data_IF_512075657975
#
_entry.id   IF_512075657975
#
_cell.length_a   1.000
_cell.length_b   1.000
_cell.length_c   1.000
_cell.angle_alpha   90.00
_cell.angle_beta   90.00
_cell.angle_gamma   90.00
#
_symmetry.space_group_name_H-M   'P 1'
#
loop_
_entity.id
_entity.type
_entity.pdbx_description
1 polymer ?
#
# COMPACT_ATOMS: atom_id res chain seq x y z
N UNK A 1 -5.64 -10.40 14.76
CA UNK A 1 -5.44 -10.08 13.32
C UNK A 1 -6.48 -9.66 12.79
N UNK A 2 -7.42 -8.42 12.91
CA UNK A 2 -8.67 -8.20 11.56
C UNK A 2 -7.78 -7.55 10.43
N UNK A 3 -7.85 -8.21 9.55
CA UNK A 3 -7.48 -8.57 7.95
C UNK A 3 -6.79 -9.51 7.66
N UNK A 4 -6.55 -9.79 6.26
CA UNK A 4 -5.91 -10.71 5.23
C UNK A 4 -4.52 -10.27 5.76
N UNK A 5 -3.59 -11.31 5.95
CA UNK A 5 -2.67 -11.71 6.12
C UNK A 5 -1.82 -11.28 5.17
N UNK A 6 -0.41 -10.94 4.77
CA UNK A 6 0.41 -11.14 3.39
C UNK A 6 0.68 -12.26 3.12
N UNK A 7 0.79 -12.70 1.69
CA UNK A 7 0.79 -13.78 0.84
C UNK A 7 2.12 -14.91 2.27
N UNK A 8 3.03 -14.10 2.08
CA UNK A 8 4.41 -14.37 2.99
C UNK A 8 3.75 -15.02 4.21
N UNK A 9 3.04 -14.25 5.30
CA UNK A 9 2.63 -14.31 6.52
C UNK A 9 1.90 -15.71 6.55
N UNK A 10 0.60 -15.80 5.14
CA UNK A 10 0.03 -16.50 4.97
C UNK A 10 1.10 -18.12 4.69
N UNK A 11 1.90 -17.93 4.21
CA UNK A 11 2.73 -19.09 4.07
C UNK A 11 3.15 -19.70 5.29
N UNK A 12 3.82 -18.78 5.84
CA UNK A 12 4.35 -19.02 7.64
C UNK A 12 3.59 -19.38 8.29
N UNK A 13 2.08 -18.79 8.44
CA UNK A 13 1.05 -19.56 9.22
C UNK A 13 1.23 -21.35 8.84
N UNK A 14 0.43 -21.25 7.10
CA UNK A 14 0.06 -22.23 6.65
C UNK A 14 1.16 -23.58 6.95
N UNK A 15 2.51 -23.21 6.61
CA UNK A 15 3.64 -24.11 7.19
C UNK A 15 3.66 -24.43 9.07
N UNK A 16 3.12 -23.65 9.12
CA UNK A 16 2.55 -23.95 11.53
C UNK A 16 1.68 -24.86 11.29
N UNK A 17 1.09 -24.57 10.94
CA UNK A 17 -0.43 -24.93 10.88
C UNK A 17 -0.71 -26.39 10.17
N UNK A 18 0.38 -26.97 9.12
CA UNK A 18 0.13 -27.91 8.22
C UNK A 18 -0.66 -29.44 8.62
N UNK A 19 0.22 -29.82 9.87
CA UNK A 19 0.20 -30.99 10.34
C UNK A 19 -1.03 -31.27 11.07
N UNK A 20 -1.94 -30.12 11.49
CA UNK A 20 -3.37 -29.95 12.00
C UNK A 20 -4.19 -30.42 10.60
N UNK A 21 -4.08 -29.60 9.76
CA UNK A 21 -5.15 -29.35 8.88
C UNK A 21 -5.23 -30.38 7.67
N UNK A 22 -6.04 -31.20 6.99
CA UNK A 22 -6.22 -31.86 5.91
C UNK A 22 -5.48 -30.95 4.60
N UNK A 23 -5.51 -29.86 4.62
CA UNK A 23 -5.12 -28.88 3.73
C UNK A 23 -5.26 -27.63 3.89
N UNK A 24 -4.16 -26.89 3.15
CA UNK A 24 -4.61 -25.27 3.80
C UNK A 24 -4.03 -24.23 2.35
N UNK A 25 -5.17 -23.51 2.18
CA UNK A 25 -5.13 -22.53 0.90
C UNK A 25 -5.17 -21.20 1.24
N UNK A 26 -4.12 -20.36 0.59
CA UNK A 26 -3.84 -18.95 1.21
C UNK A 26 -4.24 -18.05 0.16
N UNK A 27 -5.14 -17.16 0.95
CA UNK A 27 -5.85 -16.23 -0.37
C UNK A 27 -4.45 -15.53 -0.76
N UNK A 28 -4.67 -15.41 -2.54
CA UNK A 28 -3.72 -14.05 -3.02
C UNK A 28 -4.67 -12.74 -4.04
N UNK A 29 -4.00 -11.99 -3.74
CA UNK A 29 -5.12 -10.65 -3.79
C UNK A 29 -4.94 -10.34 -5.35
N UNK A 30 -3.77 -10.77 -5.89
CA UNK A 30 -3.32 -10.85 -7.33
C UNK A 30 -3.96 -11.42 -8.16
N UNK A 31 -4.63 -12.95 -7.64
CA UNK A 31 -5.18 -13.77 -7.94
C UNK A 31 -6.59 -13.55 -7.68
N UNK A 32 -7.77 -12.76 -8.80
CA UNK A 32 -8.98 -12.99 -8.49
C UNK A 32 -9.81 -12.13 -9.76
N UNK A 33 -10.99 -12.06 -9.38
CA UNK A 33 -11.43 -11.62 -10.64
C UNK A 33 -13.15 -10.89 -9.23
N UNK A 34 -13.65 -9.88 -10.21
CA UNK A 34 -14.51 -8.99 -9.62
C UNK A 34 -15.35 -10.27 -8.74
N UNK A 35 -15.87 -9.50 -7.38
CA UNK A 35 -16.45 -10.47 -7.10
C UNK A 35 -16.31 -11.93 -6.51
N UNK A 36 -14.94 -12.65 -6.84
CA UNK A 36 -14.17 -13.93 -6.59
C UNK A 36 -12.96 -14.00 -5.58
N UNK A 37 -12.43 -14.32 -4.26
CA UNK A 37 -11.77 -14.47 -3.88
C UNK A 37 -10.77 -15.84 -4.38
N UNK A 38 -9.40 -15.76 -4.90
CA UNK A 38 -9.15 -17.22 -5.56
C UNK A 38 -8.09 -17.18 -3.93
N UNK A 39 -7.97 -18.44 -3.51
CA UNK A 39 -7.10 -19.11 -2.71
C UNK A 39 -6.21 -20.32 -3.38
N UNK A 40 -4.57 -19.99 -3.07
CA UNK A 40 -3.82 -20.94 -3.75
C UNK A 40 -3.81 -21.93 -2.71
N UNK A 41 -3.85 -23.18 -2.88
CA UNK A 41 -3.44 -24.46 -1.88
C UNK A 41 -2.02 -24.76 -2.00
N UNK A 42 -1.92 -24.57 -0.48
CA UNK A 42 0.06 -24.52 0.07
C UNK A 42 0.00 -25.56 0.01
N UNK A 43 -0.46 -25.88 0.85
CA UNK A 43 -0.53 -27.56 1.95
C UNK A 43 -1.32 -28.49 1.01
N UNK A 44 -1.09 -29.70 0.82
CA UNK A 44 -2.56 -31.03 1.41
C UNK A 44 -1.94 -32.17 1.84
N UNK A 45 -2.02 -32.80 1.88
CA UNK A 45 -2.80 -34.17 2.78
C UNK A 45 -3.35 -35.08 2.31
N UNK A 46 -4.14 -34.78 1.84
CA UNK A 46 -5.55 -35.95 0.76
C UNK A 46 -5.04 -35.38 -0.79
N UNK A 47 -5.70 -36.48 -1.26
CA UNK A 47 -5.54 -36.55 -2.52
C UNK A 47 -6.85 -35.81 -3.68
N UNK A 48 -7.66 -35.56 -2.15
CA UNK A 48 -8.83 -34.38 -3.19
C UNK A 48 -8.28 -32.83 -3.35
N UNK A 49 -7.05 -32.62 -3.03
CA UNK A 49 -6.98 -31.29 -3.60
C UNK A 49 -5.43 -31.57 -3.91
N UNK A 50 -4.76 -30.45 -4.92
CA UNK A 50 -3.44 -30.50 -5.01
C UNK A 50 -2.56 -29.29 -4.73
N UNK A 51 -1.61 -28.89 -4.17
CA UNK A 51 -0.63 -28.30 -4.07
C UNK A 51 -0.81 -27.37 -5.27
N UNK A 52 -0.94 -25.43 -5.23
CA UNK A 52 -1.21 -25.22 -6.68
C UNK A 52 -2.52 -25.01 -7.21
N UNK A 53 -3.31 -25.55 -6.49
CA UNK A 53 -4.67 -25.88 -7.20
C UNK A 53 -5.56 -24.31 -6.56
N UNK A 54 -6.53 -23.83 -7.46
CA UNK A 54 -6.60 -22.77 -6.91
C UNK A 54 -8.17 -22.93 -6.33
N UNK A 55 -8.59 -22.07 -5.26
CA UNK A 55 -10.09 -22.82 -4.47
C UNK A 55 -11.07 -21.06 -4.67
N UNK A 56 -11.61 -21.02 -5.34
CA UNK A 56 -12.27 -19.48 -5.48
C UNK A 56 -14.18 -19.49 -4.70
N UNK A 57 -13.59 -18.11 -3.73
CA UNK A 57 -14.79 -18.03 -2.92
C UNK A 57 -15.56 -16.59 -3.35
N UNK A 58 -16.91 -16.65 -3.75
CA UNK A 58 -17.86 -15.61 -4.02
C UNK A 58 -17.75 -14.82 -2.38
N UNK A 59 -17.58 -13.62 -3.20
CA UNK A 59 -17.55 -12.49 -2.21
C UNK A 59 -18.27 -11.37 -2.98
N UNK A 60 -18.46 -10.48 -1.89
CA UNK A 60 -19.64 -9.19 -2.72
C UNK A 60 -18.57 -8.31 -3.35
N UNK A 61 -18.69 -7.78 -4.42
CA UNK A 61 -17.67 -6.76 -5.01
C UNK A 61 -17.82 -5.86 -4.68
N UNK A 62 -17.19 -5.61 -3.86
CA UNK A 62 -16.94 -3.62 -3.53
C UNK A 62 -15.94 -2.94 -4.44
N UNK A 63 -16.33 -1.02 -4.42
CA UNK A 63 -16.10 -0.40 -5.46
C UNK A 63 -14.44 -0.68 -4.96
N UNK A 64 -13.54 -0.55 -5.06
CA UNK A 64 -12.19 -0.85 -4.87
C UNK A 64 -12.03 0.71 -5.29
N UNK A 65 -11.73 0.93 -3.80
CA UNK A 65 -10.53 2.94 -3.83
C UNK A 65 -9.24 2.14 -3.72
N UNK A 66 -8.63 2.77 -4.60
CA UNK A 66 -7.08 2.45 -5.30
C UNK A 66 -6.22 3.79 -4.58
N UNK A 67 -5.57 4.14 -4.03
CA UNK A 67 -5.08 5.30 -3.47
C UNK A 67 -3.08 5.38 -3.36
N UNK A 68 -2.99 6.26 -4.41
CA UNK A 68 -1.59 6.04 -4.47
C UNK A 68 -0.23 7.33 -3.86
N UNK A 69 0.26 6.67 -2.85
CA UNK A 69 1.25 7.54 -2.35
C UNK A 69 2.94 8.10 -3.20
N UNK A 70 2.50 9.46 -3.70
CA UNK A 70 3.56 10.09 -4.10
C UNK A 70 4.20 11.20 -3.81
N UNK A 71 5.41 11.71 -4.37
CA UNK A 71 6.10 12.79 -3.83
C UNK A 71 7.72 12.32 -4.43
N UNK A 72 8.24 13.38 -3.89
CA UNK A 72 9.47 13.55 -4.07
C UNK A 72 10.57 12.46 -3.14
N UNK A 73 11.85 11.97 -3.75
CA UNK A 73 12.38 11.06 -2.94
C UNK A 73 13.00 11.51 -1.34
N UNK A 74 13.14 10.50 -0.49
CA UNK A 74 13.08 10.43 0.66
C UNK A 74 12.63 12.10 1.48
N UNK A 75 11.00 11.75 1.45
CA UNK A 75 10.03 12.68 2.34
C UNK A 75 9.82 11.21 3.09
N UNK A 76 10.08 10.09 3.16
CA UNK A 76 9.31 9.46 3.88
C UNK A 76 7.97 8.35 3.95
N UNK A 77 8.00 8.76 2.51
CA UNK A 77 6.63 7.83 1.77
C UNK A 77 6.54 6.35 2.28
N UNK A 78 7.76 5.39 2.62
CA UNK A 78 7.71 4.03 2.96
C UNK A 78 7.41 3.99 4.59
N UNK A 79 7.79 4.91 5.29
CA UNK A 79 7.63 5.05 6.50
C UNK A 79 5.94 5.45 6.95
N UNK A 80 5.39 6.31 6.08
CA UNK A 80 3.80 6.93 6.12
C UNK A 80 3.23 5.33 6.01
N UNK A 81 3.41 4.77 4.57
CA UNK A 81 2.61 3.82 4.13
C UNK A 81 2.63 2.48 5.47
N UNK A 82 3.65 2.70 6.07
CA UNK A 82 3.75 1.66 7.37
C UNK A 82 2.81 2.03 8.46
N UNK A 83 2.89 3.15 8.80
CA UNK A 83 2.67 4.16 9.48
C UNK A 83 0.66 3.91 9.67
N UNK A 84 0.49 4.62 8.07
CA UNK A 84 -0.92 3.80 7.71
C UNK A 84 -1.75 2.70 7.82
N UNK A 85 -0.83 2.02 7.38
CA UNK A 85 -1.11 0.43 7.42
C UNK A 85 -1.57 -0.06 8.75
N UNK A 86 -0.84 0.29 9.59
CA UNK A 86 -0.66 0.18 11.39
C UNK A 86 -1.89 1.05 11.64
N UNK A 87 -2.32 2.38 11.39
CA UNK A 87 -3.36 3.00 11.75
C UNK A 87 -4.65 2.34 11.13
N UNK A 88 -5.16 2.31 10.08
CA UNK A 88 -5.90 1.65 9.23
C UNK A 88 -6.59 0.44 9.96
N UNK A 89 -5.33 -0.70 9.97
CA UNK A 89 -5.81 -1.86 10.67
C UNK A 89 -6.36 -1.76 11.83
N UNK A 90 -5.98 -0.63 12.79
CA UNK A 90 -6.57 -0.65 14.35
C UNK A 90 -8.04 0.51 14.04
N UNK A 91 -8.20 0.65 13.27
CA UNK A 91 -9.77 1.36 13.34
C UNK A 91 -10.66 0.01 13.03
N UNK A 92 -11.85 0.48 13.70
CA UNK A 92 -12.92 -0.49 14.36
C UNK A 92 -13.92 -0.49 12.62
N UNK A 93 -14.30 0.69 11.69
CA UNK A 93 -15.07 0.46 10.67
C UNK A 93 -14.09 0.44 9.52
N UNK A 94 -12.58 0.08 9.11
CA UNK A 94 -11.76 -0.32 8.52
C UNK A 94 -12.11 -1.59 7.58
N UNK A 95 -12.08 -1.38 6.18
CA UNK A 95 -12.51 -2.69 5.11
C UNK A 95 -11.53 -3.55 5.29
N UNK A 96 -12.66 -4.71 5.62
CA UNK A 96 -11.64 -6.50 6.68
C UNK A 96 -10.66 -6.55 5.44
N UNK A 97 -10.63 -6.15 4.51
CA UNK A 97 -10.00 -6.84 3.03
C UNK A 97 -8.71 -5.51 2.83
N UNK A 98 -8.64 -4.69 3.54
CA UNK A 98 -7.69 -3.42 2.92
C UNK A 98 -6.37 -4.08 2.83
N UNK A 99 -5.43 -3.96 1.92
CA UNK A 99 -4.58 -4.30 1.34
C UNK A 99 -3.55 -3.42 0.83
N UNK A 100 -1.59 -3.39 1.32
CA UNK A 100 -0.74 -2.53 0.86
C UNK A 100 0.03 -3.27 0.10
N UNK A 101 0.21 -2.47 -1.13
CA UNK A 101 1.90 -2.90 -1.49
C UNK A 101 2.38 -1.87 -1.77
N UNK A 102 4.10 -2.64 -2.30
CA UNK A 102 4.99 -1.31 -2.80
C UNK A 102 4.72 -1.72 -4.82
N UNK A 103 4.84 -0.33 -4.64
CA UNK A 103 4.92 0.04 -6.24
C UNK A 103 6.57 0.81 -6.80
N UNK A 104 7.36 0.94 -6.18
CA UNK A 104 8.68 1.10 -6.31
C UNK A 104 9.63 -0.54 -6.14
N UNK A 105 10.33 -0.26 -7.51
CA UNK A 105 11.98 -1.39 -6.99
C UNK A 105 12.88 -1.35 -6.25
N UNK A 106 12.80 -0.07 -5.37
CA UNK A 106 13.47 0.56 -4.43
C UNK A 106 14.49 -1.01 -3.09
N UNK A 107 14.02 -2.19 -3.47
CA UNK A 107 14.72 -2.98 -2.70
C UNK A 107 14.30 -2.89 -1.26
N UNK A 108 12.65 -2.01 -0.96
CA UNK A 108 12.20 -1.70 0.01
C UNK A 108 11.05 -2.95 0.01
N UNK A 109 10.40 -3.56 0.76
CA UNK A 109 9.62 -4.30 0.72
C UNK A 109 8.13 -4.08 2.76
N UNK A 110 7.25 -5.10 2.53
CA UNK A 110 6.67 -4.88 3.60
C UNK A 110 7.82 -5.35 4.77
N UNK A 111 8.40 -6.48 4.77
CA UNK A 111 9.48 -6.75 5.52
C UNK A 111 10.79 -5.66 5.94
N UNK A 112 10.98 -5.04 5.10
CA UNK A 112 11.76 -3.44 5.60
C UNK A 112 11.85 -3.12 6.97
N UNK A 113 10.53 -2.15 7.61
CA UNK A 113 10.56 -1.51 8.62
C UNK A 113 10.72 -2.22 9.79
N UNK A 114 10.09 -3.53 9.97
CA UNK A 114 10.52 -4.73 10.99
C UNK A 114 11.98 -4.90 11.13
N UNK A 115 12.39 -5.39 10.03
CA UNK A 115 14.25 -6.23 9.73
C UNK A 115 15.20 -5.13 10.35
N UNK A 116 14.68 -3.38 9.48
CA UNK A 116 15.37 -2.33 10.00
C UNK A 116 15.14 -1.98 11.81
N UNK A 117 13.81 -2.16 12.09
CA UNK A 117 13.98 -2.20 13.66
C UNK A 117 14.80 -2.90 14.45
N UNK A 118 14.62 -4.27 14.01
CA UNK A 118 15.50 -5.31 15.12
C UNK A 118 16.77 -5.66 14.61
N UNK A 119 17.24 -5.22 13.19
CA UNK A 119 18.56 -5.81 12.86
C UNK A 119 18.41 -4.88 11.86
N UNK A 120 19.12 -3.47 11.58
CA UNK A 120 19.49 -2.41 10.50
C UNK A 120 20.77 -2.62 9.67
N UNK A 121 21.69 -3.70 10.07
CA UNK A 121 22.46 -4.20 9.30
C UNK A 121 21.99 -4.79 8.33
N UNK A 122 21.33 -5.63 8.51
CA UNK A 122 20.51 -6.98 7.58
C UNK A 122 19.54 -6.37 6.65
N UNK A 123 18.74 -5.33 7.21
CA UNK A 123 17.98 -4.49 6.41
C UNK A 123 18.52 -3.85 5.18
N UNK A 124 19.73 -3.48 5.70
CA UNK A 124 20.27 -2.19 4.48
C UNK A 124 21.01 -3.52 3.68
N UNK A 125 21.72 -4.63 4.03
CA UNK A 125 22.07 -5.43 3.38
C UNK A 125 21.19 -5.99 2.11
N UNK A 126 19.81 -6.81 2.74
CA UNK A 126 18.76 -7.09 1.70
C UNK A 126 18.02 -6.20 0.94
N UNK A 127 18.35 -4.71 1.54
CA UNK A 127 17.67 -4.02 0.69
C UNK A 127 18.76 -3.44 -0.15
N UNK A 128 20.02 -3.92 -0.34
CA UNK A 128 20.79 -3.73 -1.63
C UNK A 128 20.90 -4.77 -2.55
N UNK A 129 20.68 -6.20 -2.36
CA UNK A 129 20.35 -6.88 -2.87
C UNK A 129 18.66 -7.30 -3.76
N UNK A 130 18.10 -6.86 -3.01
CA UNK A 130 16.44 -6.74 -3.86
C UNK A 130 16.46 -5.34 -4.47
N UNK A 131 17.43 -4.48 -4.35
CA UNK A 131 17.29 -3.50 -5.27
C UNK A 131 17.19 -3.87 -7.01
N UNK A 132 16.03 -3.64 -7.56
CA UNK A 132 15.70 -3.84 -9.17
C UNK A 132 15.95 -2.05 -9.67
N UNK A 133 15.96 -2.43 -11.29
CA UNK A 133 15.97 -1.50 -12.11
C UNK A 133 14.99 -1.23 -12.34
N UNK A 134 14.36 -0.08 -12.20
CA UNK A 134 12.80 0.86 -12.49
C UNK A 134 13.05 0.35 -13.82
N UNK A 135 12.63 -0.40 -14.29
CA UNK A 135 12.14 -0.68 -15.77
C UNK A 135 10.43 -0.74 -16.06
N UNK A 136 10.32 -0.37 -17.41
CA UNK A 136 9.04 -0.10 -18.16
C UNK A 136 8.21 -1.24 -17.72
N UNK A 137 9.08 -2.94 -18.01
CA UNK A 137 8.62 -4.14 -17.61
C UNK A 137 8.05 -4.72 -16.50
N UNK A 138 8.47 -3.86 -15.38
CA UNK A 138 8.67 -4.00 -14.36
C UNK A 138 7.00 -3.06 -13.90
N UNK A 139 7.20 -1.68 -14.53
CA UNK A 139 5.77 -1.20 -14.03
C UNK A 139 4.37 -1.14 -14.52
N UNK A 140 4.34 -1.95 -16.08
CA UNK A 140 3.40 -2.89 -15.83
C UNK A 140 3.34 -4.10 -16.06
N UNK A 141 3.98 -4.56 -15.34
CA UNK A 141 3.76 -5.78 -14.34
C UNK A 141 3.25 -5.31 -12.79
N UNK A 142 3.70 -4.64 -12.81
CA UNK A 142 2.97 -3.48 -11.58
C UNK A 142 2.06 -3.26 -11.43
N UNK A 143 1.60 -2.83 -12.47
CA UNK A 143 0.15 -2.10 -13.02
C UNK A 143 -0.84 -3.45 -13.36
N UNK A 144 -0.53 -4.17 -13.71
CA UNK A 144 -1.37 -5.43 -13.98
C UNK A 144 -1.42 -5.86 -12.54
N UNK A 145 -0.46 -5.77 -11.23
CA UNK A 145 -0.93 -6.39 -10.06
C UNK A 145 -1.83 -5.61 -9.57
N UNK A 146 -1.78 -3.94 -9.75
CA UNK A 146 -2.74 -2.84 -8.95
C UNK A 146 -3.86 -2.69 -9.31
N UNK A 147 -4.04 -3.82 -10.83
CA UNK A 147 -5.15 -3.47 -11.67
C UNK A 147 -6.41 -4.82 -11.25
N UNK A 148 -5.60 -6.26 -10.94
CA UNK A 148 -6.30 -7.12 -10.57
C UNK A 148 -6.55 -7.23 -8.81
N UNK A 149 -5.81 -6.19 -8.18
CA UNK A 149 -6.48 -6.23 -6.77
C UNK A 149 -7.69 -5.56 -6.48
N UNK A 150 -8.77 -6.11 -5.98
CA UNK A 150 -10.40 -5.81 -5.86
C UNK A 150 -10.37 -5.11 -4.38
N UNK A 151 -9.55 -5.36 -3.64
CA UNK A 151 -9.71 -4.96 -2.17
C UNK A 151 -10.30 -4.02 -2.50
N UNK A 152 -11.55 -3.50 -1.25
CA UNK A 152 -11.93 -2.06 -0.82
C UNK A 152 -11.54 -1.32 -0.68
N UNK A 153 -10.05 -1.08 -0.18
CA UNK A 153 -9.43 -0.06 0.07
C UNK A 153 -7.67 -1.04 -0.39
N UNK A 154 -7.01 -0.33 -1.19
CA UNK A 154 -5.47 -0.41 -1.87
C UNK A 154 -4.97 0.73 -1.59
N UNK A 155 -3.58 0.51 -1.05
CA UNK A 155 -3.05 1.37 -0.83
C UNK A 155 -1.21 1.11 -1.28
N UNK A 156 -0.90 2.28 -2.40
CA UNK A 156 0.57 1.89 -3.08
C UNK A 156 1.50 2.90 -3.05
N UNK A 157 2.11 2.72 -3.02
CA UNK A 157 3.12 3.80 -3.34
C UNK A 157 4.27 3.62 -4.76
N UNK A 158 4.68 5.11 -5.28
CA UNK A 158 5.71 5.04 -6.56
C UNK A 158 6.86 5.71 -6.13
N UNK A 159 8.06 5.02 -7.11
CA UNK A 159 8.95 6.05 -7.15
C UNK A 159 8.68 7.48 -7.18
N UNK A 160 10.06 8.16 -6.34
CA UNK A 160 9.89 9.19 -5.91
C UNK A 160 10.76 10.59 -7.18
N UNK A 161 10.94 9.79 -7.98
CA UNK A 161 11.74 10.22 -9.60
C UNK A 161 10.75 11.07 -10.10
N UNK A 162 10.40 12.12 -10.50
CA UNK A 162 9.90 12.85 -11.11
C UNK A 162 9.41 13.22 -12.64
N UNK A 163 8.31 13.16 -13.41
CA UNK A 163 8.01 11.48 -13.24
C UNK A 163 8.66 11.24 -14.79
N UNK A 164 8.39 9.81 -14.84
CA UNK A 164 8.75 8.93 -15.38
C UNK A 164 7.69 7.98 -16.18
N UNK A 165 7.77 7.29 -17.39
CA UNK A 165 6.67 6.44 -18.05
C UNK A 165 6.76 5.69 -17.28
N UNK A 166 7.08 5.14 -16.36
CA UNK A 166 7.28 3.77 -15.24
C UNK A 166 5.92 4.62 -14.01
N UNK A 167 6.20 5.90 -13.75
CA UNK A 167 4.91 5.81 -12.95
C UNK A 167 3.83 6.88 -13.13
N UNK A 168 3.44 6.35 -14.86
CA UNK A 168 2.70 7.02 -15.74
C UNK A 168 1.29 5.80 -15.73
N UNK A 169 2.50 4.79 -15.98
CA UNK A 169 1.66 3.57 -16.32
C UNK A 169 1.51 2.90 -14.72
N UNK A 170 2.13 3.02 -13.94
CA UNK A 170 1.50 2.61 -12.33
C UNK A 170 0.57 3.19 -11.69
N UNK A 171 0.50 4.76 -11.83
CA UNK A 171 -0.50 5.43 -11.14
C UNK A 171 -1.90 5.81 -12.37
N UNK A 172 -1.75 5.42 -13.42
CA UNK A 172 -3.14 5.24 -14.26
C UNK A 172 -4.32 3.94 -13.59
N UNK A 173 -3.43 3.45 -12.58
CA UNK A 173 -4.40 2.36 -11.81
C UNK A 173 -5.15 2.78 -10.53
N UNK A 174 -4.53 4.30 -10.19
CA UNK A 174 -5.08 4.89 -9.13
C UNK A 174 -6.53 5.43 -8.99
N UNK A 175 -7.33 5.78 -7.99
CA UNK A 175 -8.43 6.64 -7.98
C UNK A 175 -8.35 7.98 -7.39
N UNK A 176 -7.02 8.07 -6.70
CA UNK A 176 -7.03 8.98 -5.62
C UNK A 176 -6.07 9.22 -5.54
N UNK A 177 -4.95 9.86 -5.19
CA UNK A 177 -3.40 10.12 -4.39
C UNK A 177 -3.65 10.78 -3.40
N UNK A 178 -2.70 10.74 -2.57
CA UNK A 178 -1.85 11.38 -1.55
C UNK A 178 -0.59 11.84 -1.74
N UNK A 179 0.01 13.22 -1.53
CA UNK A 179 1.05 13.62 -1.90
C UNK A 179 2.17 13.90 -0.77
N UNK A 180 3.19 13.51 -0.84
CA UNK A 180 3.93 13.94 0.25
C UNK A 180 4.84 15.13 -0.10
N UNK A 181 5.27 16.14 0.39
CA UNK A 181 5.71 16.97 -0.23
C UNK A 181 6.76 17.71 0.85
N UNK A 182 7.84 18.22 0.07
CA UNK A 182 8.62 19.24 0.69
C UNK A 182 8.87 20.52 1.17
N UNK A 183 8.14 21.18 -0.14
CA UNK A 183 8.12 22.08 -1.06
C UNK A 183 6.83 22.33 -1.82
N UNK A 184 5.93 23.54 -2.17
CA UNK A 184 5.10 24.20 -2.95
C UNK A 184 5.45 23.59 -4.49
N UNK A 185 6.30 23.96 -4.66
CA UNK A 185 6.81 23.38 -6.15
C UNK A 185 6.85 21.93 -6.48
N UNK A 186 7.53 20.94 -5.12
CA UNK A 186 7.10 19.40 -5.20
C UNK A 186 5.87 18.79 -5.42
N UNK A 187 4.75 19.67 -4.80
CA UNK A 187 2.99 20.12 -5.38
C UNK A 187 2.91 20.32 -6.30
N UNK A 188 3.06 21.49 -7.41
CA UNK A 188 2.77 21.80 -8.47
C UNK A 188 3.40 20.90 -9.18
N UNK A 189 4.65 20.19 -9.30
CA UNK A 189 5.10 19.60 -10.37
C UNK A 189 4.01 17.88 -10.30
N UNK A 190 3.59 17.78 -9.23
CA UNK A 190 3.13 16.25 -9.23
C UNK A 190 1.78 16.59 -9.40
N UNK A 191 1.13 17.78 -8.93
CA UNK A 191 -0.53 18.10 -9.76
C UNK A 191 -0.70 18.15 -11.17
N UNK A 192 0.73 18.87 -11.80
CA UNK A 192 0.86 18.90 -12.91
C UNK A 192 0.88 17.56 -13.85
N UNK A 193 1.35 16.56 -13.45
CA UNK A 193 1.79 15.31 -13.94
C UNK A 193 0.43 14.81 -13.63
N UNK A 194 -0.36 14.64 -12.71
CA UNK A 194 -1.26 14.14 -12.01
C UNK A 194 -2.57 14.52 -12.95
N UNK A 195 -2.75 15.79 -13.66
CA UNK A 195 -3.52 16.23 -14.37
C UNK A 195 -3.85 16.27 -15.66
N UNK A 196 -2.05 16.63 -16.13
CA UNK A 196 -2.29 16.67 -17.51
C UNK A 196 -1.73 15.79 -18.16
N UNK A 197 -0.81 14.46 -17.46
CA UNK A 197 0.18 13.88 -18.06
C UNK A 197 -0.52 12.03 -17.87
N UNK A 198 -1.11 12.16 -17.46
CA UNK A 198 -1.71 11.23 -16.81
C UNK A 198 -3.17 10.85 -17.68
N UNK A 199 -3.50 9.94 -17.96
CA UNK A 199 -5.01 9.39 -19.15
C UNK A 199 -6.04 10.16 -18.64
N UNK A 200 -6.49 10.39 -16.92
CA UNK A 200 -7.47 10.31 -16.78
C UNK A 200 -6.72 11.61 -15.32
N UNK A 201 -7.55 12.73 -15.34
CA UNK A 201 -6.86 13.46 -13.77
C UNK A 201 -7.02 12.38 -12.83
N UNK A 202 -5.81 12.59 -12.21
CA UNK A 202 -5.83 11.82 -10.29
C UNK A 202 -6.50 13.07 -9.66
N UNK A 203 -7.63 12.97 -8.78
CA UNK A 203 -7.52 14.11 -7.53
C UNK A 203 -6.71 13.57 -6.37
N UNK A 204 -6.18 14.44 -5.97
CA UNK A 204 -5.72 14.47 -4.57
C UNK A 204 -6.30 15.04 -3.56
N UNK A 205 -6.21 13.80 -2.56
CA UNK A 205 -7.46 14.28 -1.25
C UNK A 205 -6.24 14.60 -0.35
N UNK A 206 -4.84 14.43 -0.13
CA UNK A 206 -4.74 14.56 0.83
C UNK A 206 -3.10 15.45 0.36
N UNK A 207 -2.57 16.73 0.48
CA UNK A 207 -1.52 16.71 0.71
C UNK A 207 -0.63 17.08 1.93
N UNK A 208 0.35 16.39 2.25
CA UNK A 208 1.44 16.30 3.58
C UNK A 208 2.54 16.94 3.54
N UNK A 209 2.88 18.46 3.82
CA UNK A 209 4.38 18.03 3.71
C UNK A 209 5.14 17.64 5.01
N UNK A 210 6.32 17.24 4.51
CA UNK A 210 7.11 16.44 5.37
C UNK A 210 8.38 17.39 5.76
N UNK A 211 8.08 17.37 6.99
CA UNK A 211 8.86 18.30 7.74
C UNK A 211 9.68 17.62 8.88
N UNK A 212 11.27 17.93 8.26
CA UNK A 212 12.42 16.97 9.44
C UNK A 212 12.78 17.77 10.67
N UNK A 213 12.41 19.13 10.54
CA UNK A 213 12.73 20.39 11.92
C UNK A 213 11.38 20.43 12.61
N UNK A 214 9.87 20.17 11.96
CA UNK A 214 8.94 20.26 13.13
C UNK A 214 9.06 19.18 14.27
N UNK A 215 8.43 19.67 15.31
CA UNK A 215 8.28 18.56 16.20
C UNK A 215 6.57 17.76 16.56
N UNK A 216 5.78 18.71 16.32
CA UNK A 216 4.61 18.26 16.05
C UNK A 216 4.20 18.69 14.94
N UNK A 217 2.45 17.60 14.31
CA UNK A 217 2.23 17.33 13.45
C UNK A 217 1.36 18.55 13.38
N UNK A 218 0.58 18.92 12.44
CA UNK A 218 -0.64 19.81 11.85
C UNK A 218 -1.11 19.85 10.93
N UNK A 219 -2.42 19.94 11.46
CA UNK A 219 -3.68 19.50 10.22
C UNK A 219 -4.07 20.91 9.92
N UNK A 220 -3.66 21.79 8.58
CA UNK A 220 -4.25 23.02 8.11
C UNK A 220 -6.03 22.92 7.66
N UNK A 221 -6.04 21.88 7.00
CA UNK A 221 -7.58 21.55 6.47
C UNK A 221 -7.72 20.36 6.43
N UNK A 222 -8.45 19.84 6.33
CA UNK A 222 -9.13 18.67 6.92
C UNK A 222 -10.49 18.42 5.90
N UNK A 223 -10.87 19.55 4.73
CA UNK A 223 -11.94 19.59 4.00
C UNK A 223 -11.11 20.67 2.62
N UNK A 224 -11.68 20.60 1.41
CA UNK A 224 -11.99 19.46 0.79
C UNK A 224 -10.76 18.50 0.15
N UNK A 225 -9.50 18.86 0.65
CA UNK A 225 -8.66 18.14 0.90
C UNK A 225 -7.77 18.00 2.27
N UNK A 226 -7.32 17.03 2.49
CA UNK A 226 -6.46 17.20 3.50
C UNK A 226 -4.98 17.71 3.58
N UNK A 227 -4.94 18.77 4.20
CA UNK A 227 -3.63 19.31 4.32
C UNK A 227 -2.88 19.58 5.57
N UNK A 228 -1.78 19.99 5.79
CA UNK A 228 -0.80 19.78 6.66
C UNK A 228 0.52 19.37 6.41
N UNK A 229 1.17 18.84 8.04
CA UNK A 229 2.48 18.53 7.88
C UNK A 229 2.55 17.40 9.29
N UNK A 230 3.30 16.49 8.83
CA UNK A 230 3.86 15.68 9.36
C UNK A 230 5.37 15.54 9.47
N UNK A 231 5.67 15.70 10.82
CA UNK A 231 7.26 16.16 11.58
C UNK A 231 7.78 14.66 11.37
N UNK A 232 9.33 15.14 10.88
CA UNK A 232 10.17 13.35 11.18
C UNK A 232 9.77 12.17 10.95
N UNK A 233 9.90 11.92 9.98
CA UNK A 233 9.07 10.78 9.14
C UNK A 233 10.66 9.89 9.66
N UNK A 234 10.39 9.31 10.72
CA UNK A 234 12.08 8.58 10.95
C UNK A 234 11.51 6.46 10.66
N UNK A 235 12.37 5.62 10.47
CA UNK A 235 12.08 4.70 10.14
C UNK A 235 12.29 3.59 11.79
N UNK A 236 12.67 4.35 12.49
CA UNK A 236 13.23 3.78 14.25
C UNK A 236 11.81 4.42 14.76
N UNK A 237 11.29 4.91 14.13
CA UNK A 237 9.86 5.79 15.02
C UNK A 237 8.45 4.76 14.74
N UNK A 238 7.66 4.26 15.88
CA UNK A 238 6.61 4.50 15.47
C UNK A 238 5.24 5.37 14.75
N UNK A 239 5.07 5.77 13.54
CA UNK A 239 4.58 7.37 13.54
C UNK A 239 2.68 6.77 13.92
N UNK A 240 2.26 5.63 13.52
CA UNK A 240 1.18 5.12 13.26
C UNK A 240 -0.15 5.74 14.19
N UNK A 241 0.52 6.74 15.72
CA UNK A 241 -0.60 7.00 16.51
C UNK A 241 -0.10 8.62 16.35
N UNK A 242 0.08 9.23 15.29
CA UNK A 242 0.18 10.45 14.96
C UNK A 242 -0.63 11.53 14.76
N UNK A 243 -1.35 12.96 15.05
CA UNK A 243 -2.35 13.09 14.38
C UNK A 243 -2.72 12.98 12.93
N UNK A 244 -1.34 13.37 12.02
CA UNK A 244 -1.49 13.74 10.64
C UNK A 244 -2.00 12.10 10.54
N UNK A 245 -1.27 10.77 10.66
CA UNK A 245 -1.56 9.68 9.80
C UNK A 245 -2.72 8.98 10.84
N UNK A 246 -3.34 9.69 11.49
CA UNK A 246 -4.88 9.39 11.94
C UNK A 246 -5.69 9.85 11.09
N UNK A 247 -5.53 11.09 10.91
CA UNK A 247 -6.81 11.68 10.18
C UNK A 247 -6.58 11.51 8.46
N UNK A 248 -4.93 11.10 8.07
CA UNK A 248 -5.03 10.12 6.73
C UNK A 248 -5.87 8.71 7.08
N UNK A 249 -6.06 7.56 7.94
CA UNK A 249 -6.16 6.32 7.95
C UNK A 249 -7.93 7.12 8.17
N UNK A 250 -8.56 8.05 8.68
CA UNK A 250 -9.74 8.23 9.13
C UNK A 250 -10.14 8.28 7.36
N UNK A 251 -9.66 9.37 6.65
CA UNK A 251 -10.06 9.83 5.11
C UNK A 251 -10.32 8.41 4.59
N UNK A 252 -9.54 7.76 4.36
CA UNK A 252 -8.93 6.31 3.45
C UNK A 252 -10.19 5.60 3.97
N UNK A 253 -10.36 5.11 5.20
CA UNK A 253 -11.50 4.68 5.35
C UNK A 253 -12.95 5.14 5.48
N UNK A 254 -13.10 6.27 5.56
CA UNK A 254 -14.01 6.74 4.82
C UNK A 254 -14.90 7.12 3.80
N UNK A 255 -13.49 7.20 2.49
CA UNK A 255 -13.69 7.37 1.39
C UNK A 255 -14.10 5.89 0.65
N UNK A 256 -14.31 4.78 1.30
CA UNK A 256 -14.52 3.60 0.77
C UNK A 256 -16.39 3.72 1.38
N UNK A 257 -16.35 4.20 2.61
CA UNK A 257 -17.73 4.46 3.00
C UNK A 257 -18.62 5.31 2.15
N UNK A 258 -18.89 6.02 2.07
CA UNK A 258 -19.16 7.20 1.03
C UNK A 258 -19.22 6.33 -0.27
N UNK A 259 -19.01 5.66 -0.59
CA UNK A 259 -18.89 4.49 -1.75
C UNK A 259 -20.09 3.21 -2.10
N UNK A 260 -20.31 3.18 -0.98
CA UNK A 260 -21.70 2.29 -0.23
C UNK A 260 -23.02 2.28 -0.32
N UNK A 261 -23.16 3.44 0.54
CA UNK A 261 -24.21 4.42 0.31
C UNK A 261 -24.51 4.79 -1.18
#
# INVERSE_FOLDING_TARGET
>A
MKGRATVLASFAIANQIAHIYGGVAVFDPKQGEKGLDKYIVTVSHTKSRQVGETVDIECEPQPAVKVVLCGPPNTGKTVLQQALKTAVLKLENAPKDFYVISGCPDGEGAWFSETARNNPDLAAQLKKEYKAKFTLKFARDKARDIAAINNSLLLFDVGGKIPTEENRIIMSQATHAVMLAKTEQDVADWQEFCEKKLEKPLPFIAIVYSELKATQDTIASDSPVLTGTVHRLARDEDASSRPMVQALAELLVNLVGDRIE
#
